data_IF_917117560393
#
_entry.id   IF_917117560393
#
_cell.length_a   1.000
_cell.length_b   1.000
_cell.length_c   1.000
_cell.angle_alpha   90.00
_cell.angle_beta   90.00
_cell.angle_gamma   90.00
#
_symmetry.space_group_name_H-M   'P 1'
#
loop_
_entity.id
_entity.type
_entity.pdbx_description
1 polymer ?
#
# COMPACT_ATOMS: atom_id res chain seq x y z
N UNK A 1 25.50 -74.26 50.23
CA UNK A 1 25.18 -72.91 50.12
C UNK A 1 25.66 -72.51 48.74
N UNK A 2 24.48 -72.13 48.53
CA UNK A 2 24.47 -71.41 46.75
C UNK A 2 24.06 -69.73 47.01
N UNK A 3 24.88 -69.06 47.26
CA UNK A 3 24.37 -67.37 46.97
C UNK A 3 24.15 -67.00 46.00
N UNK A 4 22.93 -66.92 45.17
CA UNK A 4 22.21 -66.02 44.21
C UNK A 4 22.66 -64.92 44.21
N UNK A 5 22.95 -64.53 43.04
CA UNK A 5 23.53 -63.02 42.77
C UNK A 5 22.35 -62.32 41.87
N UNK A 6 21.56 -61.57 42.38
CA UNK A 6 20.56 -61.02 41.73
C UNK A 6 21.18 -59.66 40.48
N UNK A 7 21.04 -59.85 39.48
CA UNK A 7 21.65 -58.74 38.51
C UNK A 7 20.60 -57.87 38.68
N UNK A 8 20.73 -56.55 39.23
CA UNK A 8 19.81 -55.30 39.31
C UNK A 8 19.75 -54.87 37.29
N UNK A 9 18.73 -55.21 36.46
CA UNK A 9 18.76 -54.25 35.59
C UNK A 9 18.62 -53.13 35.89
N UNK A 10 19.58 -52.11 35.42
CA UNK A 10 19.54 -51.04 35.35
C UNK A 10 18.17 -50.06 34.39
N UNK A 11 17.37 -48.76 34.42
CA UNK A 11 16.68 -48.67 33.34
C UNK A 11 17.52 -48.30 32.04
N UNK A 12 16.99 -48.82 30.97
CA UNK A 12 17.74 -48.41 30.01
C UNK A 12 17.20 -46.96 29.55
N UNK A 13 18.57 -46.13 29.63
CA UNK A 13 17.73 -44.70 29.53
C UNK A 13 17.95 -44.31 28.32
N UNK A 14 16.77 -44.77 27.75
CA UNK A 14 15.71 -44.47 26.78
C UNK A 14 16.30 -42.88 26.04
N UNK A 15 17.63 -42.67 25.35
CA UNK A 15 17.25 -41.42 24.45
C UNK A 15 16.38 -40.26 24.31
N UNK A 16 16.68 -39.17 25.62
CA UNK A 16 16.36 -38.15 25.76
C UNK A 16 16.72 -37.41 24.05
N UNK A 17 17.48 -37.33 24.02
CA UNK A 17 18.13 -36.61 22.59
C UNK A 17 17.40 -36.74 21.40
N UNK A 18 16.91 -37.71 21.07
CA UNK A 18 15.99 -38.04 19.95
C UNK A 18 14.93 -37.35 20.32
N UNK A 19 13.96 -36.86 21.46
CA UNK A 19 12.98 -36.54 21.95
C UNK A 19 12.93 -35.02 21.53
N UNK A 20 14.36 -34.06 22.36
CA UNK A 20 14.83 -32.61 21.93
C UNK A 20 14.81 -32.26 20.38
N UNK A 21 15.49 -33.18 19.37
CA UNK A 21 15.36 -32.88 18.01
C UNK A 21 14.01 -33.16 17.30
N UNK A 22 13.23 -33.79 17.69
CA UNK A 22 11.61 -33.82 17.15
C UNK A 22 11.11 -32.66 17.76
N UNK A 23 10.94 -32.35 18.87
CA UNK A 23 10.27 -30.90 19.10
C UNK A 23 11.42 -29.86 18.74
N UNK A 24 12.36 -29.73 18.53
CA UNK A 24 13.10 -28.64 17.25
C UNK A 24 12.17 -28.79 16.34
N UNK A 25 12.14 -29.65 15.78
CA UNK A 25 11.61 -29.52 14.33
C UNK A 25 10.62 -29.31 14.27
N UNK A 26 9.13 -29.68 15.28
CA UNK A 26 7.95 -29.32 15.25
C UNK A 26 7.98 -27.71 16.31
N UNK A 27 8.96 -27.22 16.80
CA UNK A 27 8.95 -25.81 16.73
C UNK A 27 9.41 -24.91 15.74
N UNK A 28 10.42 -25.41 14.69
CA UNK A 28 10.39 -25.18 13.45
C UNK A 28 9.39 -25.06 12.74
N UNK A 29 9.33 -25.69 12.08
CA UNK A 29 8.29 -26.19 11.17
C UNK A 29 6.49 -25.10 11.43
N UNK A 30 5.93 -24.90 12.88
CA UNK A 30 4.92 -24.27 13.63
C UNK A 30 5.56 -22.68 13.34
N UNK A 31 6.62 -22.44 13.23
CA UNK A 31 7.27 -21.12 13.41
C UNK A 31 6.79 -20.19 11.83
N UNK A 32 7.57 -21.24 11.04
CA UNK A 32 7.82 -21.06 9.87
C UNK A 32 6.30 -20.65 8.99
N UNK A 33 5.42 -21.77 9.76
CA UNK A 33 4.01 -21.66 8.87
C UNK A 33 3.19 -20.16 9.62
N UNK A 34 3.77 -19.90 10.72
CA UNK A 34 3.17 -18.37 11.57
C UNK A 34 4.14 -17.23 10.51
N UNK A 35 4.96 -17.10 10.51
CA UNK A 35 6.39 -16.04 9.99
C UNK A 35 5.51 -15.68 8.63
N UNK A 36 4.96 -17.08 7.68
CA UNK A 36 5.01 -17.03 5.85
C UNK A 36 3.41 -15.30 5.58
N UNK A 37 2.37 -16.09 6.34
CA UNK A 37 1.51 -14.95 6.24
C UNK A 37 1.98 -13.31 6.86
N UNK A 38 2.93 -13.50 7.72
CA UNK A 38 3.22 -11.86 8.50
C UNK A 38 3.68 -11.34 6.94
N UNK A 39 5.01 -12.18 6.15
CA UNK A 39 5.52 -11.61 4.66
C UNK A 39 4.51 -11.25 4.28
N UNK A 40 3.29 -11.70 3.44
CA UNK A 40 2.61 -11.40 2.84
C UNK A 40 1.65 -10.20 2.99
N UNK A 41 1.10 -10.01 4.61
CA UNK A 41 0.80 -9.23 4.93
C UNK A 41 1.72 -7.91 4.96
N UNK A 42 3.06 -7.85 5.16
CA UNK A 42 3.80 -6.57 4.96
C UNK A 42 3.76 -5.99 3.80
N UNK A 43 4.54 -7.02 2.49
CA UNK A 43 4.11 -6.16 1.23
C UNK A 43 2.70 -6.00 0.41
N UNK A 44 1.30 -6.32 1.08
CA UNK A 44 0.15 -5.39 0.65
C UNK A 44 -0.03 -4.41 1.73
N UNK A 45 0.35 -4.36 2.54
CA UNK A 45 0.31 -2.70 3.18
C UNK A 45 0.85 -1.64 2.76
N UNK A 46 2.33 -2.71 2.37
CA UNK A 46 3.12 -1.11 1.63
C UNK A 46 2.71 -0.76 0.35
N UNK A 47 1.92 -1.58 -0.48
CA UNK A 47 1.25 -1.64 -1.79
C UNK A 47 0.23 -0.64 -1.52
N UNK A 48 -0.85 -0.94 -0.09
CA UNK A 48 -1.54 -0.07 0.45
C UNK A 48 -0.92 1.50 0.77
N UNK A 49 -0.14 1.67 1.24
CA UNK A 49 0.57 2.98 2.04
C UNK A 49 0.95 3.73 0.68
N UNK A 50 1.60 3.18 -0.31
CA UNK A 50 2.11 4.15 -1.76
C UNK A 50 0.67 4.07 -3.03
N UNK A 51 -0.53 3.43 -2.56
CA UNK A 51 -1.27 4.12 -3.20
C UNK A 51 -1.86 5.37 -2.51
N UNK A 52 -2.15 5.30 -1.07
CA UNK A 52 -2.54 6.24 -0.38
C UNK A 52 -1.52 7.57 -0.29
N UNK A 53 -0.61 7.18 -0.60
CA UNK A 53 0.27 8.73 -0.88
C UNK A 53 0.40 9.28 -2.30
N UNK A 54 -0.03 8.16 -2.68
CA UNK A 54 -0.43 8.94 -4.54
C UNK A 54 -0.94 9.72 -4.30
N UNK A 55 -2.68 9.18 -4.11
CA UNK A 55 -3.86 10.14 -4.00
C UNK A 55 -3.85 10.99 -2.82
N UNK A 56 -3.32 11.60 -2.09
CA UNK A 56 -3.18 12.35 -1.03
C UNK A 56 -2.34 13.60 -2.04
N UNK A 57 -1.42 13.19 -2.84
CA UNK A 57 -0.41 13.73 -3.13
C UNK A 57 -1.48 14.51 -4.63
N UNK A 58 -2.13 14.13 -5.38
CA UNK A 58 -2.53 14.17 -6.36
C UNK A 58 -3.88 14.85 -5.74
N UNK A 59 -4.51 14.70 -4.91
CA UNK A 59 -5.81 15.61 -4.07
C UNK A 59 -4.90 17.19 -3.55
N UNK A 60 -3.99 17.01 -3.51
CA UNK A 60 -3.25 18.15 -2.96
C UNK A 60 -2.42 19.43 -3.85
N UNK A 61 -2.73 18.43 -5.43
CA UNK A 61 -2.33 19.13 -6.55
C UNK A 61 -3.14 19.89 -6.97
N UNK A 62 -4.44 18.91 -7.34
CA UNK A 62 -5.98 19.35 -7.12
C UNK A 62 -6.66 20.37 -6.81
N UNK A 63 -6.61 20.52 -5.63
CA UNK A 63 -7.07 21.84 -4.77
C UNK A 63 -6.34 22.67 -5.00
N UNK A 64 -4.72 23.01 -4.52
CA UNK A 64 -3.48 23.66 -5.21
C UNK A 64 -4.21 24.51 -6.34
N UNK A 65 -4.25 23.82 -7.76
CA UNK A 65 -4.66 23.95 -9.27
C UNK A 65 -5.86 24.61 -9.05
N UNK A 66 -6.92 23.73 -8.65
CA UNK A 66 -8.73 24.93 -8.16
C UNK A 66 -8.14 25.99 -7.47
N UNK A 67 -7.66 26.32 -6.57
CA UNK A 67 -7.66 27.26 -5.88
C UNK A 67 -7.09 28.67 -6.60
N UNK A 68 -5.67 28.33 -7.36
CA UNK A 68 -5.31 29.15 -8.22
C UNK A 68 -6.57 30.18 -9.57
N UNK A 69 -7.22 28.73 -10.09
CA UNK A 69 -8.05 28.85 -10.96
C UNK A 69 -9.61 29.96 -10.33
N UNK A 70 -9.52 29.44 -8.82
CA UNK A 70 -11.03 30.15 -8.74
C UNK A 70 -10.49 31.83 -7.99
N UNK A 71 -9.13 31.93 -7.72
CA UNK A 71 -8.39 33.03 -7.57
C UNK A 71 -8.29 34.23 -8.71
N UNK A 72 -8.79 33.66 -9.69
CA UNK A 72 -9.09 34.13 -10.97
C UNK A 72 -8.78 33.96 -12.34
N UNK A 73 -7.47 33.24 -12.30
CA UNK A 73 -7.03 32.32 -13.43
C UNK A 73 -7.97 31.70 -14.62
N UNK A 74 -8.71 31.42 -14.27
CA UNK A 74 -10.17 30.72 -15.12
C UNK A 74 -10.84 32.08 -15.63
N UNK A 75 -10.82 33.34 -15.75
CA UNK A 75 -11.41 34.43 -16.16
C UNK A 75 -11.10 34.39 -17.44
N UNK A 76 -9.73 34.17 -18.23
CA UNK A 76 -9.41 34.04 -19.50
C UNK A 76 -9.91 32.89 -20.30
N UNK A 77 -9.93 31.66 -19.48
CA UNK A 77 -10.19 30.64 -20.09
C UNK A 77 -11.52 30.11 -20.65
N UNK A 78 -11.35 29.64 -22.40
CA UNK A 78 -12.42 29.21 -22.36
C UNK A 78 -13.18 28.48 -22.21
N UNK A 79 -14.77 28.48 -22.41
CA UNK A 79 -15.33 27.20 -21.93
C UNK A 79 -15.12 26.05 -22.74
N UNK A 80 -15.11 25.22 -21.80
CA UNK A 80 -14.90 23.86 -23.00
C UNK A 80 -13.96 22.38 -21.86
N UNK A 81 -13.53 21.79 -21.90
CA UNK A 81 -12.60 20.44 -21.37
C UNK A 81 -10.65 21.08 -22.00
N UNK A 82 -9.94 21.24 -21.38
CA UNK A 82 -8.76 21.63 -21.62
C UNK A 82 -7.84 20.66 -21.05
N UNK A 83 -6.49 20.12 -21.47
CA UNK A 83 -5.43 19.40 -20.76
C UNK A 83 -4.77 20.25 -19.79
N UNK A 84 -4.82 20.03 -18.87
CA UNK A 84 -3.84 20.68 -18.05
C UNK A 84 -2.18 20.45 -17.98
N UNK A 85 -1.49 21.20 -18.36
CA UNK A 85 0.14 20.62 -17.81
C UNK A 85 0.07 21.43 -16.94
N UNK A 86 0.38 20.60 -15.45
CA UNK A 86 0.96 21.07 -14.23
C UNK A 86 2.23 20.49 -14.13
N UNK A 87 3.60 21.77 -13.31
CA UNK A 87 4.49 21.70 -13.56
C UNK A 87 4.86 21.67 -11.92
N UNK A 88 4.66 20.59 -11.51
CA UNK A 88 5.03 20.21 -9.70
C UNK A 88 6.49 18.91 -9.84
N UNK A 89 7.40 19.49 -9.57
CA UNK A 89 7.99 18.17 -8.98
C UNK A 89 7.70 16.90 -8.48
N UNK A 90 6.25 17.18 -7.40
CA UNK A 90 5.65 15.96 -7.14
C UNK A 90 4.71 14.96 -8.38
N UNK A 91 4.52 15.19 -9.51
CA UNK A 91 4.59 14.82 -10.63
C UNK A 91 5.28 13.65 -11.06
N UNK A 92 6.38 13.69 -11.08
CA UNK A 92 7.70 12.79 -11.81
C UNK A 92 7.37 11.62 -10.99
N UNK A 93 6.90 11.50 -9.36
CA UNK A 93 6.99 10.61 -8.14
C UNK A 93 5.55 9.81 -8.75
N UNK A 94 4.38 10.47 -9.12
CA UNK A 94 3.29 9.96 -9.37
C UNK A 94 2.89 8.76 -10.25
N UNK A 95 1.93 8.04 -10.39
CA UNK A 95 1.78 7.04 -11.49
C UNK A 95 0.97 7.62 -12.60
N UNK A 96 1.52 7.41 -13.94
CA UNK A 96 1.20 8.19 -15.29
C UNK A 96 -0.28 8.64 -15.54
N UNK A 97 -1.03 9.81 -15.51
CA UNK A 97 -2.40 10.42 -15.41
C UNK A 97 -2.06 11.75 -16.13
N UNK A 98 -3.09 12.18 -16.39
CA UNK A 98 -3.45 13.57 -17.13
C UNK A 98 -5.22 14.09 -16.40
N UNK A 99 -4.11 15.49 -16.28
CA UNK A 99 -4.99 16.71 -15.48
C UNK A 99 -6.13 17.14 -17.02
N UNK A 100 -7.44 17.27 -16.73
CA UNK A 100 -8.41 17.96 -17.63
C UNK A 100 -8.91 19.15 -17.07
N UNK A 101 -9.30 20.17 -16.99
CA UNK A 101 -10.16 21.43 -16.81
C UNK A 101 -10.63 21.52 -17.33
N UNK A 102 -11.95 21.58 -17.25
CA UNK A 102 -13.30 21.60 -18.03
C UNK A 102 -14.13 22.88 -17.01
N UNK A 103 -14.25 24.19 -18.37
CA UNK A 103 -15.28 25.19 -17.88
C UNK A 103 -16.32 25.48 -18.41
N UNK A 104 -17.38 26.08 -17.29
CA UNK A 104 -18.89 25.57 -18.10
C UNK A 104 -19.57 27.06 -17.38
N UNK A 105 -19.13 27.91 -17.80
CA UNK A 105 -19.98 29.26 -17.46
C UNK A 105 -18.67 29.76 -16.24
N UNK A 106 -19.77 29.84 -15.06
CA UNK A 106 -18.77 29.61 -13.81
C UNK A 106 -18.62 28.58 -13.18
N UNK A 107 -18.76 27.79 -13.52
CA UNK A 107 -18.37 26.47 -12.63
C UNK A 107 -17.04 25.93 -13.45
N UNK A 108 -16.57 25.50 -12.75
CA UNK A 108 -14.69 24.93 -12.70
C UNK A 108 -14.99 22.90 -12.27
N UNK A 109 -14.30 22.00 -12.83
CA UNK A 109 -14.68 20.99 -12.99
C UNK A 109 -12.94 20.66 -13.29
N UNK A 110 -12.17 20.35 -12.11
CA UNK A 110 -10.82 19.73 -12.61
C UNK A 110 -10.78 18.16 -12.01
N UNK A 111 -10.72 17.04 -13.11
CA UNK A 111 -10.15 15.82 -12.90
C UNK A 111 -8.64 15.65 -13.28
N UNK A 112 -8.34 14.27 -12.31
CA UNK A 112 -7.28 13.70 -12.56
C UNK A 112 -7.43 12.26 -13.37
N UNK A 113 -7.06 11.61 -14.49
CA UNK A 113 -7.68 10.39 -14.71
C UNK A 113 -6.35 9.74 -14.87
N UNK A 114 -5.91 8.63 -14.30
CA UNK A 114 -4.03 7.38 -14.25
C UNK A 114 -4.59 6.72 -15.98
N UNK A 115 -3.90 7.10 -16.64
CA UNK A 115 -3.67 6.17 -18.18
C UNK A 115 -3.48 4.83 -17.96
N UNK A 116 -2.83 4.40 -16.46
CA UNK A 116 -3.31 2.72 -15.97
C UNK A 116 -3.86 2.75 -14.92
N UNK A 117 -3.73 1.21 -14.79
CA UNK A 117 -4.98 1.07 -13.21
C UNK A 117 -3.91 0.72 -12.48
N UNK A 118 -3.24 1.63 -11.90
CA UNK A 118 -2.77 1.91 -10.81
C UNK A 118 -3.40 1.66 -8.89
N UNK A 119 -4.51 1.29 -9.07
CA UNK A 119 -5.30 1.57 -7.88
C UNK A 119 -5.82 2.69 -7.46
N UNK A 120 -5.36 3.87 -7.93
CA UNK A 120 -6.23 5.08 -7.79
C UNK A 120 -7.30 5.19 -9.06
N UNK A 121 -8.65 5.27 -8.05
CA UNK A 121 -9.51 5.95 -8.96
C UNK A 121 -9.34 7.51 -9.78
N UNK A 122 -10.18 8.03 -10.39
CA UNK A 122 -10.59 9.22 -10.90
C UNK A 122 -10.57 10.28 -9.69
N UNK A 123 -9.62 11.14 -9.89
CA UNK A 123 -10.02 12.49 -8.67
C UNK A 123 -10.76 13.37 -9.06
N UNK A 124 -11.65 13.70 -8.68
CA UNK A 124 -12.31 15.84 -9.22
C UNK A 124 -13.10 16.39 -8.35
N UNK A 125 -13.02 17.01 -8.71
CA UNK A 125 -13.23 19.17 -7.66
C UNK A 125 -13.72 19.63 -8.68
N UNK A 126 -15.17 20.42 -7.79
CA UNK A 126 -15.34 21.27 -8.69
C UNK A 126 -15.34 22.34 -7.66
N UNK A 127 -15.88 23.61 -8.13
CA UNK A 127 -16.00 24.84 -7.74
C UNK A 127 -16.96 25.75 -8.69
N UNK A 128 -17.17 26.89 -7.96
CA UNK A 128 -17.99 28.21 -8.65
C UNK A 128 -17.33 29.22 -8.32
N UNK A 129 -16.96 29.86 -9.38
CA UNK A 129 -16.52 31.17 -9.82
C UNK A 129 -17.13 32.32 -9.45
N UNK A 130 -16.62 33.15 -7.98
CA UNK A 130 -17.75 34.26 -8.00
C UNK A 130 -17.68 35.65 -8.82
#
# INVERSE_FOLDING_TARGET
MKTGTSQFSGPKQASRHGFLMLDLIVGLAILSIAVMPLGFSFVRERQALRVEYCRSVINEIVDGEMEIFAAGAARNLPDGPQNLNVSSRAIDKLPPGHFQLTKTGNHLRLEWTPDEKCGIGTIVRETTLK
#
